data_IF_466529613858
#
_entry.id   IF_466529613858
#
_cell.length_a   1.000
_cell.length_b   1.000
_cell.length_c   1.000
_cell.angle_alpha   90.00
_cell.angle_beta   90.00
_cell.angle_gamma   90.00
#
_symmetry.space_group_name_H-M   'P 1'
#
loop_
_entity.id
_entity.type
_entity.pdbx_description
1 polymer ?
#
# COMPACT_ATOMS: atom_id res chain seq x y z
N UNK A 1 21.97 14.92 -45.30
CA UNK A 1 21.41 15.20 -43.99
C UNK A 1 19.82 15.41 -44.13
N UNK A 2 19.13 14.57 -43.52
CA UNK A 2 17.47 14.31 -43.12
C UNK A 2 17.45 14.75 -41.62
N UNK A 3 17.25 15.60 -41.82
CA UNK A 3 16.48 16.08 -40.15
C UNK A 3 15.27 15.21 -40.13
N UNK A 4 15.29 14.37 -38.84
CA UNK A 4 14.35 13.48 -38.55
C UNK A 4 13.50 14.57 -38.08
N UNK A 5 12.66 14.92 -38.42
CA UNK A 5 11.19 15.67 -37.78
C UNK A 5 11.01 14.66 -36.83
N UNK A 6 11.01 14.96 -35.50
CA UNK A 6 10.82 14.16 -34.27
C UNK A 6 8.96 14.74 -34.13
N UNK A 7 8.30 13.83 -34.80
CA UNK A 7 6.78 13.58 -35.16
C UNK A 7 6.49 13.90 -33.09
N UNK A 8 5.65 15.14 -33.11
CA UNK A 8 4.92 14.67 -31.76
C UNK A 8 3.75 14.11 -32.17
N UNK A 9 3.96 13.07 -31.70
CA UNK A 9 2.71 11.95 -31.34
C UNK A 9 1.62 12.92 -30.14
N UNK A 10 0.64 13.25 -30.26
CA UNK A 10 0.04 13.78 -29.31
C UNK A 10 -0.70 12.53 -28.19
N UNK A 11 -0.37 13.17 -26.85
CA UNK A 11 -0.47 12.33 -25.98
C UNK A 11 -2.12 11.48 -26.10
N UNK A 12 -2.39 10.76 -26.28
CA UNK A 12 -3.13 10.06 -26.66
C UNK A 12 -4.70 9.96 -25.23
N UNK A 13 -3.85 10.25 -23.81
CA UNK A 13 -4.51 10.21 -22.73
C UNK A 13 -3.43 11.58 -21.92
N UNK A 14 -4.72 11.78 -20.83
CA UNK A 14 -4.49 12.39 -19.73
C UNK A 14 -3.07 12.12 -19.25
N UNK A 15 -1.92 11.77 -18.84
CA UNK A 15 -0.96 11.30 -18.58
C UNK A 15 -1.22 11.81 -16.97
N UNK A 16 -2.00 13.20 -16.34
CA UNK A 16 -1.88 13.31 -15.26
C UNK A 16 -3.13 12.58 -14.26
N UNK A 17 -3.38 12.22 -15.11
CA UNK A 17 -4.99 11.63 -14.32
C UNK A 17 -4.62 10.05 -13.76
N UNK A 18 -4.56 9.84 -12.61
CA UNK A 18 -4.44 8.59 -11.60
C UNK A 18 -4.35 7.65 -11.96
N UNK A 19 -5.69 7.09 -13.13
CA UNK A 19 -6.27 6.15 -13.03
C UNK A 19 -5.62 4.89 -14.35
N UNK A 20 -6.00 6.06 -15.28
CA UNK A 20 -4.73 6.22 -16.66
C UNK A 20 -3.90 5.71 -16.71
N UNK A 21 -2.98 6.54 -15.79
CA UNK A 21 -1.09 6.13 -15.14
C UNK A 21 -1.31 4.62 -14.77
N UNK A 22 -2.18 4.43 -14.07
CA UNK A 22 -2.02 3.46 -12.81
C UNK A 22 -2.28 2.51 -13.88
N UNK A 23 -3.19 1.79 -14.78
CA UNK A 23 -3.80 1.10 -16.05
C UNK A 23 -1.94 1.12 -16.88
N UNK A 24 -1.57 1.84 -17.37
CA UNK A 24 -0.60 1.99 -18.40
C UNK A 24 0.62 1.29 -17.32
N UNK A 25 1.35 1.51 -16.34
CA UNK A 25 2.40 1.08 -15.66
C UNK A 25 1.82 -0.65 -15.07
N UNK A 26 0.50 -1.03 -15.26
CA UNK A 26 0.16 -2.73 -14.87
C UNK A 26 0.19 -3.27 -15.91
N UNK A 27 -0.31 -2.69 -16.96
CA UNK A 27 -0.54 -3.33 -18.41
C UNK A 27 -0.53 -2.62 -19.79
N UNK A 28 0.12 -1.35 -19.75
CA UNK A 28 0.32 -0.82 -20.68
C UNK A 28 1.66 -1.42 -21.78
N UNK A 29 1.70 -0.90 -22.61
CA UNK A 29 2.15 -1.41 -24.08
C UNK A 29 3.78 -0.92 -23.49
N UNK A 30 4.93 -1.22 -24.29
CA UNK A 30 6.00 -0.57 -24.41
C UNK A 30 6.18 0.90 -24.80
N UNK A 31 5.40 1.44 -25.90
CA UNK A 31 5.23 2.46 -26.47
C UNK A 31 4.27 3.22 -25.49
N UNK A 32 3.74 3.11 -24.84
CA UNK A 32 2.39 3.64 -23.41
C UNK A 32 3.47 3.78 -22.50
N UNK A 33 4.14 3.03 -22.08
CA UNK A 33 5.50 3.30 -20.91
C UNK A 33 6.37 4.31 -21.26
N UNK A 34 7.01 4.20 -22.68
CA UNK A 34 7.71 5.70 -22.81
C UNK A 34 6.85 6.63 -23.15
N UNK A 35 5.91 6.60 -23.17
CA UNK A 35 5.50 8.41 -22.78
C UNK A 35 5.22 8.96 -21.59
N UNK A 36 4.76 7.53 -20.80
CA UNK A 36 4.47 7.73 -19.26
C UNK A 36 6.01 8.36 -18.63
N UNK A 37 7.30 7.50 -19.55
CA UNK A 37 8.81 8.07 -18.78
C UNK A 37 8.78 9.79 -19.30
N UNK A 38 8.61 10.17 -20.62
CA UNK A 38 8.82 11.09 -21.23
C UNK A 38 8.23 12.28 -20.39
N UNK A 39 6.88 12.30 -20.63
CA UNK A 39 5.69 13.01 -19.83
C UNK A 39 6.51 13.34 -18.34
N UNK A 40 6.54 12.28 -17.75
CA UNK A 40 6.74 12.67 -16.22
C UNK A 40 8.81 12.70 -15.81
N UNK A 41 9.16 12.88 -17.14
CA UNK A 41 10.66 13.17 -16.98
C UNK A 41 11.28 11.88 -15.89
N UNK A 42 10.85 10.63 -16.28
CA UNK A 42 11.38 9.72 -15.46
C UNK A 42 12.35 9.10 -16.28
N UNK A 43 13.29 8.52 -14.96
CA UNK A 43 14.84 7.63 -15.79
C UNK A 43 13.51 6.05 -16.36
N UNK A 44 14.51 5.34 -17.00
CA UNK A 44 13.97 3.71 -17.84
C UNK A 44 14.00 3.61 -16.17
N UNK A 45 14.68 3.55 -15.65
CA UNK A 45 15.60 2.30 -14.46
C UNK A 45 13.83 3.04 -13.00
N UNK A 46 13.52 4.14 -13.08
CA UNK A 46 12.54 4.41 -12.17
C UNK A 46 11.12 4.18 -13.13
N UNK A 47 10.62 3.82 -13.92
CA UNK A 47 9.93 3.32 -15.02
C UNK A 47 9.68 2.16 -15.11
N UNK A 48 10.39 1.66 -14.96
CA UNK A 48 11.06 0.07 -14.76
C UNK A 48 10.10 -0.40 -13.40
N UNK A 49 10.77 0.45 -12.38
CA UNK A 49 10.32 -0.13 -11.02
C UNK A 49 9.04 0.26 -10.61
N UNK A 50 8.36 1.03 -11.82
CA UNK A 50 6.93 1.38 -11.09
C UNK A 50 5.82 0.97 -11.62
N UNK A 51 6.51 0.22 -13.09
CA UNK A 51 5.44 -0.40 -13.67
C UNK A 51 5.68 -2.20 -12.99
N UNK A 52 6.70 -2.40 -12.62
CA UNK A 52 6.50 -3.90 -11.45
C UNK A 52 5.96 -3.57 -10.18
N UNK A 53 6.11 -2.30 -9.55
CA UNK A 53 5.15 -2.14 -8.31
C UNK A 53 4.11 -2.15 -8.62
N UNK A 54 3.28 -1.70 -9.87
CA UNK A 54 2.01 -1.34 -10.20
C UNK A 54 1.20 -3.12 -10.61
N UNK A 55 2.02 -4.06 -11.10
CA UNK A 55 1.95 -4.99 -11.34
C UNK A 55 1.65 -6.10 -10.26
N UNK A 56 3.12 -6.06 -9.46
CA UNK A 56 2.71 -6.55 -7.78
C UNK A 56 1.72 -6.26 -7.07
N UNK A 57 1.31 -4.84 -7.05
CA UNK A 57 -0.31 -4.64 -6.73
C UNK A 57 -1.41 -4.98 -7.23
N UNK A 58 -1.40 -4.86 -8.73
CA UNK A 58 -2.50 -5.22 -9.10
C UNK A 58 -2.97 -7.16 -8.84
N UNK A 59 -1.49 -7.91 -9.14
CA UNK A 59 -1.68 -9.12 -9.08
C UNK A 59 -2.38 -9.61 -7.16
N UNK A 60 -1.57 -8.84 -6.18
CA UNK A 60 -1.94 -8.78 -4.90
C UNK A 60 -3.50 -8.45 -4.80
N UNK A 61 -3.86 -7.17 -5.38
CA UNK A 61 -5.35 -6.93 -4.73
C UNK A 61 -6.43 -7.71 -5.72
N UNK A 62 -5.84 -8.97 -6.70
CA UNK A 62 -6.77 -10.04 -7.57
C UNK A 62 -6.66 -10.86 -6.44
N UNK A 63 -5.71 -11.40 -6.28
CA UNK A 63 -5.55 -12.86 -4.61
C UNK A 63 -6.73 -12.08 -3.39
N UNK A 64 -6.29 -10.81 -3.14
CA UNK A 64 -7.12 -10.13 -1.92
C UNK A 64 -8.92 -10.41 -2.44
N UNK A 65 -8.88 -9.80 -3.37
CA UNK A 65 -10.39 -10.07 -3.63
C UNK A 65 -10.62 -11.53 -4.12
N UNK A 66 -10.08 -12.59 -4.28
CA UNK A 66 -10.40 -13.88 -4.59
C UNK A 66 -10.78 -14.35 -3.08
N UNK A 67 -9.54 -14.51 -1.76
CA UNK A 67 -9.73 -14.32 -0.99
C UNK A 67 -11.11 -14.13 -0.01
N UNK A 68 -11.17 -12.49 -0.69
CA UNK A 68 -12.62 -12.32 0.10
C UNK A 68 -13.95 -12.99 -0.12
N UNK A 69 -14.09 -13.28 -1.77
CA UNK A 69 -15.02 -13.65 -2.11
C UNK A 69 -15.17 -15.17 -1.42
N UNK A 70 -13.77 -15.94 -1.52
CA UNK A 70 -14.07 -17.09 -1.33
C UNK A 70 -14.82 -17.37 0.55
N UNK A 71 -14.11 -16.16 0.84
CA UNK A 71 -14.28 -15.92 2.73
C UNK A 71 -15.66 -16.01 2.77
N UNK A 72 -16.43 -14.88 1.40
CA UNK A 72 -17.99 -14.84 2.11
C UNK A 72 -18.68 -15.84 1.53
N UNK A 73 -18.54 -17.25 0.99
CA UNK A 73 -18.81 -18.24 0.56
C UNK A 73 -18.66 -19.32 1.72
N UNK A 74 -17.80 -19.38 2.32
CA UNK A 74 -17.61 -20.68 3.07
C UNK A 74 -17.99 -20.24 4.51
N UNK A 75 -17.88 -18.89 4.67
CA UNK A 75 -18.31 -18.38 6.60
C UNK A 75 -18.23 -16.81 6.42
N UNK A 76 -19.82 -16.17 5.76
CA UNK A 76 -19.52 -14.71 5.84
C UNK A 76 -20.08 -14.01 7.35
N UNK A 77 -20.20 -14.96 8.16
CA UNK A 77 -20.27 -14.16 9.69
C UNK A 77 -18.55 -13.79 10.43
N UNK A 78 -18.68 -12.63 10.17
CA UNK A 78 -17.43 -11.59 10.62
C UNK A 78 -17.12 -12.20 12.32
N UNK A 79 -15.80 -11.88 12.69
CA UNK A 79 -15.01 -12.16 13.99
C UNK A 79 -15.61 -11.00 14.72
N UNK A 80 -15.37 -10.73 15.68
CA UNK A 80 -15.49 -9.41 16.80
C UNK A 80 -14.29 -8.22 16.17
N UNK A 81 -12.47 -8.92 15.47
CA UNK A 81 -11.79 -8.07 15.59
C UNK A 81 -12.36 -7.40 13.82
N UNK A 82 -12.92 -8.46 13.19
CA UNK A 82 -13.31 -7.63 12.32
C UNK A 82 -14.57 -6.79 11.92
N UNK A 83 -15.46 -7.26 13.08
CA UNK A 83 -16.26 -6.14 13.40
C UNK A 83 -15.74 -4.77 13.66
N UNK A 84 -14.83 -4.94 14.07
CA UNK A 84 -14.21 -3.48 14.90
C UNK A 84 -13.51 -2.79 13.79
N UNK A 85 -12.71 -3.88 12.83
CA UNK A 85 -11.96 -3.29 11.81
C UNK A 85 -13.29 -2.74 11.12
N UNK A 86 -13.83 -3.02 10.58
CA UNK A 86 -14.81 -2.76 9.72
C UNK A 86 -14.25 -3.39 8.14
N UNK A 87 -14.29 -4.28 8.39
CA UNK A 87 -13.85 -5.28 7.16
C UNK A 87 -13.73 -6.71 7.40
N UNK A 88 -13.61 -7.43 6.62
CA UNK A 88 -12.96 -8.86 6.77
C UNK A 88 -11.49 -9.05 6.19
N UNK A 89 -10.62 -9.40 6.97
CA UNK A 89 -9.11 -10.05 7.39
C UNK A 89 -8.60 -10.08 6.12
N UNK A 90 -9.12 -10.94 5.02
CA UNK A 90 -8.87 -10.88 4.15
C UNK A 90 -8.90 -9.99 2.94
N UNK A 91 -9.98 -8.96 3.05
CA UNK A 91 -9.35 -7.67 2.62
C UNK A 91 -8.20 -6.77 2.57
N UNK A 92 -7.72 -6.86 3.81
CA UNK A 92 -6.09 -6.57 3.98
C UNK A 92 -5.51 -7.14 3.42
N UNK A 93 -3.91 -6.15 2.38
CA UNK A 93 -3.45 -6.75 1.46
C UNK A 93 -2.18 -7.70 2.13
N UNK A 94 -2.02 -8.85 1.49
CA UNK A 94 -1.27 -9.74 2.40
C UNK A 94 0.00 -9.43 3.17
N UNK A 95 0.72 -8.49 2.26
CA UNK A 95 2.19 -8.33 2.89
C UNK A 95 1.62 -7.16 3.87
N UNK A 96 1.20 -6.49 4.54
CA UNK A 96 0.82 -6.03 5.62
C UNK A 96 -0.11 -6.48 6.88
N UNK A 97 -0.80 -7.56 6.07
CA UNK A 97 -2.44 -7.79 7.16
C UNK A 97 -1.50 -8.30 8.51
N UNK A 98 -0.36 -9.17 8.84
CA UNK A 98 -0.10 -9.45 9.60
C UNK A 98 0.31 -8.41 10.66
N UNK A 99 1.03 -7.51 10.08
CA UNK A 99 1.52 -6.05 10.70
C UNK A 99 0.12 -5.61 11.67
N UNK A 100 -0.84 -5.38 10.35
CA UNK A 100 -2.02 -4.53 10.69
C UNK A 100 -2.74 -5.14 11.76
N UNK A 101 -3.08 -6.60 11.72
CA UNK A 101 -3.80 -7.20 13.44
C UNK A 101 -2.89 -7.22 14.41
N UNK A 102 -1.61 -7.00 14.24
CA UNK A 102 -0.55 -7.15 15.33
C UNK A 102 -0.61 -5.40 16.08
N UNK A 103 -0.67 -4.49 15.06
CA UNK A 103 -0.99 -2.88 15.56
C UNK A 103 -1.75 -3.09 16.00
N UNK A 104 -3.06 -3.61 15.59
CA UNK A 104 -4.76 -3.43 16.38
C UNK A 104 -4.68 -4.07 17.84
N UNK A 105 -3.69 -4.88 17.91
CA UNK A 105 -3.67 -5.92 19.67
C UNK A 105 -3.24 -4.77 20.38
N UNK A 106 -2.29 -4.38 19.93
CA UNK A 106 -1.54 -3.32 20.49
C UNK A 106 -2.07 -1.54 20.57
N UNK A 107 -3.34 -1.53 20.06
CA UNK A 107 -4.27 -0.71 20.37
C UNK A 107 -3.72 0.36 19.56
N UNK A 108 -3.39 0.41 17.96
CA UNK A 108 -3.43 1.22 16.80
C UNK A 108 -4.73 1.00 16.48
N UNK A 109 -5.78 2.27 16.16
CA UNK A 109 -6.69 2.08 14.86
C UNK A 109 -6.29 2.14 13.69
N UNK A 110 -6.29 1.32 13.09
CA UNK A 110 -5.55 1.22 11.49
C UNK A 110 -6.75 1.57 10.75
N UNK A 111 -6.14 2.54 9.77
CA UNK A 111 -7.57 2.65 8.92
C UNK A 111 -7.15 2.64 7.25
N UNK A 112 -6.20 2.43 7.33
CA UNK A 112 -5.60 2.46 5.61
C UNK A 112 -4.25 1.77 5.73
N UNK A 113 -4.16 0.53 5.00
CA UNK A 113 -2.77 0.08 4.66
C UNK A 113 -2.43 -0.50 3.32
N UNK A 114 -1.25 -1.23 2.90
CA UNK A 114 -1.04 -1.69 2.01
C UNK A 114 -0.47 -0.37 0.62
N UNK A 115 0.13 -0.88 -0.47
CA UNK A 115 0.61 -0.15 -1.97
C UNK A 115 -0.14 1.53 -1.19
N UNK A 116 0.72 2.20 -1.50
CA UNK A 116 0.51 3.26 -1.54
C UNK A 116 1.55 4.09 -2.49
N UNK A 117 1.16 5.05 -3.47
CA UNK A 117 2.13 5.95 -4.37
C UNK A 117 2.56 4.65 -5.30
N UNK A 118 3.66 5.08 -6.23
CA UNK A 118 4.43 3.68 -7.34
C UNK A 118 4.82 2.87 -6.35
N UNK A 119 5.78 3.25 -5.78
CA UNK A 119 6.95 2.18 -5.41
C UNK A 119 7.19 2.41 -3.51
N UNK A 120 5.55 2.32 -2.92
CA UNK A 120 5.47 2.57 -1.50
C UNK A 120 4.04 1.75 -0.60
N UNK A 121 4.95 1.61 0.43
CA UNK A 121 3.77 1.05 1.65
C UNK A 121 2.86 2.29 2.74
N UNK A 122 2.18 1.93 3.04
CA UNK A 122 1.42 2.44 4.12
C UNK A 122 0.72 2.31 5.15
N UNK A 123 0.60 2.52 6.47
CA UNK A 123 -0.23 2.46 7.08
C UNK A 123 -0.80 3.71 8.04
N UNK A 124 -1.78 4.03 8.03
CA UNK A 124 -2.45 5.17 8.65
C UNK A 124 -3.30 4.94 9.67
N UNK A 125 -3.25 5.52 10.56
CA UNK A 125 -3.86 5.62 12.05
C UNK A 125 -4.96 6.32 12.19
N UNK A 126 -6.05 6.11 12.99
CA UNK A 126 -7.08 7.58 12.96
C UNK A 126 -6.59 8.21 13.91
N UNK A 127 -6.00 7.54 15.07
CA UNK A 127 -5.30 8.99 16.06
C UNK A 127 -3.32 9.11 15.95
N UNK A 128 -3.33 9.93 16.40
CA UNK A 128 -1.59 10.67 16.30
C UNK A 128 -1.01 9.97 17.42
N UNK A 129 -0.78 8.97 17.24
CA UNK A 129 -0.07 8.01 18.04
C UNK A 129 1.67 7.79 18.10
N UNK A 130 2.04 8.62 17.07
CA UNK A 130 3.73 8.70 16.22
C UNK A 130 3.99 9.83 16.72
N UNK A 131 3.38 10.95 17.13
CA UNK A 131 3.89 12.25 17.47
C UNK A 131 5.36 12.50 17.88
N UNK A 132 5.41 11.65 18.84
CA UNK A 132 6.92 11.45 19.83
C UNK A 132 7.78 10.13 18.92
N UNK A 133 7.34 9.66 18.38
CA UNK A 133 8.04 8.10 18.09
C UNK A 133 9.34 8.25 16.91
N UNK A 134 10.28 7.46 17.36
CA UNK A 134 11.48 7.69 16.15
C UNK A 134 11.89 6.08 16.10
N UNK A 135 11.96 5.57 14.91
CA UNK A 135 12.70 4.03 14.51
C UNK A 135 14.01 4.42 15.61
N UNK A 136 14.50 3.23 15.77
CA UNK A 136 15.96 2.97 15.72
C UNK A 136 16.92 3.39 15.22
N UNK A 137 17.86 4.36 15.27
CA UNK A 137 19.06 4.72 14.31
C UNK A 137 19.70 3.18 13.46
N UNK A 138 19.66 2.37 14.07
CA UNK A 138 20.63 1.28 13.29
C UNK A 138 19.68 0.48 12.65
N UNK A 139 18.34 0.42 12.82
CA UNK A 139 17.08 0.21 11.93
C UNK A 139 16.90 0.82 10.90
N UNK A 140 16.65 2.28 11.03
CA UNK A 140 16.93 3.17 10.24
C UNK A 140 18.13 3.17 8.86
N UNK A 141 19.32 2.74 9.44
CA UNK A 141 20.43 2.55 8.51
C UNK A 141 20.73 1.12 8.01
N UNK A 142 20.01 -0.17 8.59
CA UNK A 142 19.67 -1.21 8.04
C UNK A 142 18.95 -0.72 6.50
N UNK A 143 17.74 -0.49 6.83
CA UNK A 143 16.48 -0.57 6.04
C UNK A 143 17.52 0.66 4.49
N UNK A 144 17.93 1.73 4.76
CA UNK A 144 18.34 2.55 3.74
C UNK A 144 19.40 1.99 3.51
N UNK A 145 20.12 0.65 3.67
CA UNK A 145 21.25 -0.15 3.13
C UNK A 145 20.45 -1.17 2.23
N UNK A 146 19.53 -1.41 2.67
CA UNK A 146 18.35 -2.44 1.41
C UNK A 146 17.17 -1.27 0.32
N UNK A 147 18.04 -0.45 0.03
CA UNK A 147 17.21 0.71 -0.35
C UNK A 147 15.88 1.21 0.14
N UNK A 148 15.33 1.12 1.30
CA UNK A 148 14.30 1.32 1.77
C UNK A 148 14.02 2.98 2.79
N UNK A 149 13.46 3.62 2.23
CA UNK A 149 13.61 4.88 2.88
C UNK A 149 12.44 5.09 4.16
N UNK A 150 12.18 4.60 5.12
CA UNK A 150 10.73 5.64 6.05
C UNK A 150 10.70 6.61 6.06
N UNK A 151 9.22 7.09 6.31
CA UNK A 151 8.27 8.50 6.99
C UNK A 151 7.59 7.81 7.75
N UNK A 152 7.91 8.50 8.69
CA UNK A 152 7.04 8.71 10.13
C UNK A 152 6.31 9.89 9.99
N UNK A 153 4.85 9.76 9.48
CA UNK A 153 4.19 11.25 10.60
C UNK A 153 3.69 10.70 11.82
N UNK A 154 2.75 11.55 12.72
CA UNK A 154 2.06 11.82 13.97
C UNK A 154 0.94 10.15 13.54
N UNK A 155 0.42 10.58 12.98
CA UNK A 155 -0.69 9.52 11.93
C UNK A 155 -1.09 8.38 11.15
N UNK A 156 0.98 7.75 10.90
CA UNK A 156 1.48 7.01 9.83
C UNK A 156 2.45 6.97 9.33
N UNK A 157 2.57 5.62 9.67
CA UNK A 157 4.05 4.82 8.76
C UNK A 157 3.79 4.61 7.39
N UNK A 158 5.43 4.94 6.76
CA UNK A 158 5.21 4.86 5.47
C UNK A 158 6.37 4.17 4.62
N UNK A 159 6.84 3.52 3.53
CA UNK A 159 8.02 3.77 3.50
C UNK A 159 8.29 3.66 1.36
N UNK A 160 9.38 3.71 1.25
CA UNK A 160 9.19 3.64 -0.40
C UNK A 160 10.49 3.14 -0.33
N UNK A 161 10.65 2.38 -1.78
CA UNK A 161 11.78 1.54 -2.32
C UNK A 161 12.37 2.08 -3.12
N UNK A 162 13.72 2.17 -3.50
CA UNK A 162 14.59 2.16 -4.41
C UNK A 162 14.50 1.52 -5.30
N UNK A 163 14.15 -0.15 -5.36
CA UNK A 163 14.75 -1.06 -5.96
C UNK A 163 13.30 -2.05 -5.86
N UNK A 164 13.42 -2.90 -6.83
CA UNK A 164 11.93 -3.58 -6.46
C UNK A 164 12.61 -4.80 -5.26
N UNK A 165 10.81 -4.78 -4.70
CA UNK A 165 10.54 -5.64 -3.10
C UNK A 165 9.82 -6.88 -3.77
N UNK A 166 9.98 -8.10 -3.28
CA UNK A 166 8.87 -9.76 -3.41
C UNK A 166 8.17 -8.94 -2.30
N UNK A 167 6.67 -10.10 -2.46
CA UNK A 167 5.65 -9.55 -1.21
C UNK A 167 6.18 -9.61 0.20
N UNK A 168 7.58 -11.01 0.12
CA UNK A 168 7.15 -11.80 1.37
C UNK A 168 8.75 -10.47 1.83
N UNK A 169 9.15 -10.03 1.17
CA UNK A 169 10.34 -8.83 1.47
C UNK A 169 9.42 -7.67 2.43
N UNK A 170 8.71 -7.07 1.39
CA UNK A 170 7.42 -6.16 2.10
C UNK A 170 7.20 -6.75 3.45
N UNK A 171 6.58 -7.97 3.70
CA UNK A 171 5.87 -8.43 4.85
C UNK A 171 7.15 -8.25 6.10
N UNK A 172 8.06 -8.29 5.56
CA UNK A 172 9.82 -8.82 6.66
C UNK A 172 9.60 -7.67 6.82
N UNK A 173 9.69 -6.46 6.54
CA UNK A 173 9.84 -4.88 6.16
C UNK A 173 8.84 -4.75 7.59
N UNK A 174 7.39 -4.63 7.17
CA UNK A 174 6.61 -4.46 8.00
C UNK A 174 6.46 -4.88 9.41
N UNK A 175 7.01 -6.17 9.59
CA UNK A 175 7.12 -7.26 10.83
C UNK A 175 8.16 -6.66 11.60
N UNK A 176 9.47 -6.08 10.99
CA UNK A 176 10.44 -5.26 11.77
C UNK A 176 10.14 -4.06 12.19
N UNK A 177 8.91 -3.17 11.54
CA UNK A 177 8.79 -1.57 11.80
C UNK A 177 7.63 -1.73 13.09
N UNK A 178 6.88 -3.20 12.95
CA UNK A 178 5.54 -3.38 14.21
C UNK A 178 6.05 -3.72 14.68
N UNK A 179 6.94 -4.85 15.32
CA UNK A 179 7.44 -5.27 16.51
C UNK A 179 8.55 -4.66 17.24
N UNK A 180 8.90 -3.16 16.88
CA UNK A 180 9.30 -1.89 17.58
C UNK A 180 8.60 -0.91 18.02
N UNK A 181 7.56 -0.81 17.13
CA UNK A 181 6.16 -0.07 17.73
C UNK A 181 5.60 -0.45 19.41
N UNK A 182 5.37 0.42 20.19
CA UNK A 182 5.28 0.21 21.52
C UNK A 182 3.79 -0.37 21.44
N UNK A 183 3.24 -1.19 22.75
CA UNK A 183 1.88 -1.61 23.16
C UNK A 183 1.34 -0.35 24.00
N UNK A 184 0.18 0.26 23.46
CA UNK A 184 -0.55 1.42 23.75
C UNK A 184 -1.30 1.10 25.18
N UNK A 185 -1.10 -0.29 25.89
CA UNK A 185 -1.83 -1.15 26.78
C UNK A 185 -3.25 -0.48 27.08
N UNK A 186 -4.13 -0.09 25.32
CA UNK A 186 -5.54 -0.26 25.50
C UNK A 186 -5.99 -1.10 24.40
N UNK A 187 -7.21 -1.03 24.49
CA UNK A 187 -7.87 -2.17 23.37
C UNK A 187 -7.76 -0.80 21.80
N UNK A 188 -7.81 -1.63 20.92
CA UNK A 188 -7.73 -0.21 19.45
C UNK A 188 -9.28 -0.08 19.48
N UNK A 189 -9.38 1.44 19.27
CA UNK A 189 -10.81 1.63 18.84
C UNK A 189 -11.54 1.26 17.38
N UNK A 190 -12.70 0.65 17.38
CA UNK A 190 -13.23 0.59 16.26
C UNK A 190 -13.27 1.73 15.25
N UNK A 191 -13.01 1.25 13.83
CA UNK A 191 -12.56 2.01 12.59
C UNK A 191 -14.24 3.08 12.26
N UNK A 192 -13.63 4.39 12.78
CA UNK A 192 -14.58 5.22 12.24
C UNK A 192 -15.10 5.83 11.02
N UNK A 193 -14.27 4.79 9.92
CA UNK A 193 -14.84 5.38 8.37
C UNK A 193 -16.10 4.82 8.23
N UNK A 194 -16.56 5.73 7.15
CA UNK A 194 -17.87 5.43 6.27
C UNK A 194 -18.04 3.86 5.90
N UNK A 195 -16.99 3.81 5.54
CA UNK A 195 -16.90 2.34 4.91
C UNK A 195 -17.10 1.03 6.04
N UNK A 196 -16.16 1.39 6.81
CA UNK A 196 -16.44 0.45 8.23
C UNK A 196 -17.88 0.50 8.98
N UNK A 197 -18.13 1.62 8.72
CA UNK A 197 -19.60 1.62 9.05
C UNK A 197 -20.91 0.87 8.69
N UNK A 198 -20.40 1.37 7.16
CA UNK A 198 -21.71 0.47 5.95
C UNK A 198 -21.44 -0.81 5.83
N UNK A 199 -20.42 -1.49 6.10
CA UNK A 199 -20.02 -2.81 6.41
C UNK A 199 -20.65 -3.59 7.61
N UNK A 200 -20.47 -2.55 8.91
CA UNK A 200 -21.50 -2.72 9.78
C UNK A 200 -22.89 -3.00 10.19
N UNK A 201 -23.23 -2.04 9.84
CA UNK A 201 -25.10 -2.07 9.05
C UNK A 201 -25.25 -3.29 8.17
N UNK A 202 -24.40 -3.67 7.02
CA UNK A 202 -25.00 -4.35 5.87
C UNK A 202 -25.18 -6.04 6.54
N UNK A 203 -24.20 -5.86 7.79
CA UNK A 203 -24.30 -7.41 8.84
C UNK A 203 -25.67 -7.47 9.66
N UNK A 204 -26.60 -6.24 9.52
CA UNK A 204 -27.42 -6.42 11.18
C UNK A 204 -29.02 -6.52 9.99
N UNK A 205 -28.30 -6.42 8.72
CA UNK A 205 -29.81 -7.16 7.69
C UNK A 205 -29.32 -8.57 7.53
#
# INVERSE_FOLDING_TARGET
MLEKESGFIPHQYDLNNKDILTRILESGTLEELEQVRDFHKLTFEQMKLFSQYAKLRKQTREQMWEQVKERKNQNPTPTQEELEMGCYIESIEPQVRAAVLNLRRKGYATYESGFHNFKGQKIGFEEKHLENFRLPKNLIHELELKGIIVKINSDSLAFSCSRYLELEELKNIWNQIENILPDLQKPAEPCKLRAAQSFRERLKK
#
